data_IF_154162740489
#
_entry.id   IF_154162740489
#
_cell.length_a   1.000
_cell.length_b   1.000
_cell.length_c   1.000
_cell.angle_alpha   90.00
_cell.angle_beta   90.00
_cell.angle_gamma   90.00
#
_symmetry.space_group_name_H-M   'P 1'
#
loop_
_entity.id
_entity.type
_entity.pdbx_description
1 polymer ?
#
# COMPACT_ATOMS: atom_id res chain seq x y z
N UNK A 1 1.14 -29.95 -6.34
CA UNK A 1 -0.22 -30.27 -7.07
C UNK A 1 -1.33 -29.45 -6.55
N UNK A 2 -1.17 -28.92 -5.42
CA UNK A 2 -2.20 -28.15 -5.15
C UNK A 2 -1.97 -26.34 -5.72
N UNK A 3 -0.54 -26.19 -5.03
CA UNK A 3 -0.17 -24.66 -5.73
C UNK A 3 -0.72 -24.04 -7.10
N UNK A 4 -0.53 -24.92 -8.06
CA UNK A 4 -0.72 -25.07 -9.16
C UNK A 4 -2.24 -24.56 -9.69
N UNK A 5 -3.22 -25.68 -9.08
CA UNK A 5 -4.35 -25.41 -9.29
C UNK A 5 -5.31 -23.49 -8.75
N UNK A 6 -4.67 -23.41 -7.55
CA UNK A 6 -4.97 -22.28 -6.55
C UNK A 6 -4.79 -20.74 -7.53
N UNK A 7 -3.45 -20.91 -8.14
CA UNK A 7 -3.16 -19.87 -9.19
C UNK A 7 -3.34 -19.81 -10.59
N UNK A 8 -4.42 -21.31 -11.02
CA UNK A 8 -5.19 -21.02 -12.16
C UNK A 8 -6.83 -20.42 -11.90
N UNK A 9 -6.98 -20.86 -10.99
CA UNK A 9 -8.34 -20.44 -9.96
C UNK A 9 -8.82 -18.47 -9.80
N UNK A 10 -7.24 -18.34 -9.34
CA UNK A 10 -6.95 -17.07 -8.77
C UNK A 10 -7.14 -16.10 -10.51
N UNK A 11 -6.83 -16.67 -11.46
CA UNK A 11 -6.38 -16.18 -12.60
C UNK A 11 -7.24 -15.91 -13.57
N UNK A 12 -8.42 -16.66 -13.55
CA UNK A 12 -9.66 -17.40 -14.46
C UNK A 12 -10.37 -16.30 -13.50
N UNK A 13 -10.56 -15.92 -11.85
CA UNK A 13 -11.28 -14.76 -11.50
C UNK A 13 -10.72 -13.48 -11.56
N UNK A 14 -9.40 -13.21 -11.55
CA UNK A 14 -8.96 -12.03 -12.11
C UNK A 14 -9.51 -11.34 -13.39
N UNK A 15 -9.57 -12.50 -14.60
CA UNK A 15 -10.21 -12.32 -15.87
C UNK A 15 -11.44 -11.78 -15.66
N UNK A 16 -12.19 -12.76 -15.40
CA UNK A 16 -13.52 -12.66 -14.88
C UNK A 16 -13.92 -10.89 -13.71
N UNK A 17 -13.16 -10.20 -12.82
CA UNK A 17 -13.02 -9.12 -12.74
C UNK A 17 -12.95 -8.09 -13.43
N UNK A 18 -12.18 -7.92 -14.72
CA UNK A 18 -11.68 -7.36 -15.51
C UNK A 18 -13.08 -6.89 -16.64
N UNK A 19 -14.34 -7.99 -16.16
CA UNK A 19 -15.51 -7.70 -16.89
C UNK A 19 -16.75 -7.29 -16.23
N UNK A 20 -16.58 -6.67 -14.75
CA UNK A 20 -17.31 -6.24 -13.84
C UNK A 20 -17.11 -4.78 -13.72
N UNK A 21 -17.79 -3.81 -13.72
CA UNK A 21 -17.76 -2.23 -13.11
C UNK A 21 -18.18 -2.35 -11.64
N UNK A 22 -16.56 -1.59 -11.25
CA UNK A 22 -16.83 -1.37 -9.51
C UNK A 22 -16.08 -1.99 -8.91
N UNK A 23 -17.14 -1.81 -7.41
CA UNK A 23 -16.39 -2.71 -6.27
C UNK A 23 -16.77 -3.83 -6.49
N UNK A 24 -17.82 -4.51 -6.91
CA UNK A 24 -18.18 -5.87 -7.44
C UNK A 24 -17.20 -6.49 -8.04
N UNK A 25 -16.17 -6.16 -8.95
CA UNK A 25 -15.00 -6.60 -9.36
C UNK A 25 -14.21 -7.51 -8.58
N UNK A 26 -13.79 -6.44 -7.37
CA UNK A 26 -12.69 -7.38 -6.33
C UNK A 26 -13.22 -7.80 -5.32
N UNK A 27 -14.87 -7.74 -4.93
CA UNK A 27 -15.34 -8.23 -4.04
C UNK A 27 -15.09 -10.12 -3.69
N UNK A 28 -15.20 -10.77 -4.63
CA UNK A 28 -14.84 -12.26 -4.97
C UNK A 28 -13.71 -12.40 -4.15
N UNK A 29 -12.74 -11.18 -4.52
CA UNK A 29 -10.81 -11.49 -3.96
C UNK A 29 -10.63 -11.34 -2.73
N UNK A 30 -11.56 -10.46 -2.00
CA UNK A 30 -11.43 -9.73 -0.64
C UNK A 30 -12.56 -10.98 0.34
N UNK A 31 -11.40 -10.60 1.66
CA UNK A 31 -12.14 -11.23 3.00
C UNK A 31 -13.76 -10.63 2.83
N UNK A 32 -14.85 -10.73 3.53
CA UNK A 32 -15.87 -10.39 3.72
C UNK A 32 -16.04 -9.01 4.81
N UNK A 33 -14.67 -9.24 5.67
CA UNK A 33 -14.80 -8.03 6.79
C UNK A 33 -14.10 -6.74 6.13
N UNK A 34 -13.24 -7.13 4.81
CA UNK A 34 -12.68 -5.85 4.30
C UNK A 34 -13.95 -5.30 3.31
N UNK A 35 -14.70 -6.27 2.37
CA UNK A 35 -15.77 -6.09 1.64
C UNK A 35 -17.06 -5.12 2.93
N UNK A 36 -17.20 -5.57 3.68
CA UNK A 36 -17.94 -4.66 4.72
C UNK A 36 -17.95 -3.43 4.89
N UNK A 37 -16.22 -3.12 5.50
CA UNK A 37 -15.31 -1.84 6.11
C UNK A 37 -15.52 -1.17 4.66
N UNK A 38 -15.01 -1.46 3.62
CA UNK A 38 -14.82 -0.71 2.64
C UNK A 38 -16.60 -0.09 1.80
N UNK A 39 -17.42 -0.81 1.58
CA UNK A 39 -18.92 -0.48 1.65
C UNK A 39 -19.45 0.32 2.46
N UNK A 40 -19.13 0.27 3.90
CA UNK A 40 -19.76 1.59 5.08
C UNK A 40 -18.64 2.81 4.59
N UNK A 41 -17.15 3.07 3.97
CA UNK A 41 -16.48 3.61 3.36
C UNK A 41 -17.03 4.70 2.46
N UNK A 42 -18.49 4.06 1.83
CA UNK A 42 -19.18 4.80 0.71
C UNK A 42 -18.13 4.20 -0.51
N UNK A 43 -17.77 3.19 -0.58
CA UNK A 43 -16.97 2.56 -1.82
C UNK A 43 -18.26 2.33 -2.44
N UNK A 44 -18.75 2.54 -3.71
CA UNK A 44 -19.94 2.39 -4.56
C UNK A 44 -19.15 1.61 -6.19
N UNK A 45 -17.80 2.95 -6.21
CA UNK A 45 -17.15 2.75 -7.65
C UNK A 45 -15.69 2.27 -7.24
N UNK A 46 -14.98 2.23 -8.16
CA UNK A 46 -13.64 1.89 -7.59
C UNK A 46 -12.99 3.29 -8.79
N UNK A 47 -11.56 4.15 -8.02
CA UNK A 47 -11.35 4.97 -9.13
C UNK A 47 -10.26 4.22 -9.91
N UNK A 48 -9.90 5.05 -11.22
CA UNK A 48 -9.25 4.38 -11.97
C UNK A 48 -7.57 3.59 -11.81
N UNK A 49 -7.29 4.27 -10.20
CA UNK A 49 -5.89 3.68 -9.82
C UNK A 49 -6.21 2.45 -9.07
N UNK A 50 -7.44 2.73 -8.34
CA UNK A 50 -7.86 0.96 -7.33
C UNK A 50 -8.17 0.48 -8.74
N UNK A 51 -8.76 0.22 -9.94
CA UNK A 51 -9.35 -1.06 -10.46
C UNK A 51 -8.29 -1.67 -11.59
N UNK A 52 -7.34 -1.06 -11.46
CA UNK A 52 -6.10 -1.58 -12.05
C UNK A 52 -4.86 -1.79 -10.90
N UNK A 53 -4.54 -1.02 -10.05
CA UNK A 53 -3.92 -1.91 -8.96
C UNK A 53 -3.93 -3.02 -8.18
N UNK A 54 -5.61 -2.60 -7.55
CA UNK A 54 -5.72 -3.77 -6.67
C UNK A 54 -5.80 -5.29 -7.17
N UNK A 55 -6.02 -5.60 -7.98
CA UNK A 55 -5.94 -7.04 -8.71
C UNK A 55 -4.60 -7.77 -8.48
N UNK A 56 -3.47 -6.43 -9.32
CA UNK A 56 -1.61 -7.12 -9.25
C UNK A 56 -1.43 -6.90 -7.69
N UNK A 57 -1.65 -6.19 -7.17
CA UNK A 57 -1.30 -6.20 -5.55
C UNK A 57 -1.83 -6.96 -4.85
N UNK A 58 -3.43 -7.55 -4.44
CA UNK A 58 -3.96 -8.97 -4.14
C UNK A 58 -3.31 -10.23 -4.87
N UNK A 59 -2.27 -10.36 -5.71
CA UNK A 59 -1.71 -11.35 -6.58
C UNK A 59 -0.48 -11.57 -6.01
N UNK A 60 0.10 -10.49 -5.34
CA UNK A 60 1.04 -10.27 -4.88
C UNK A 60 2.91 -9.58 -5.95
N UNK A 61 2.21 -9.37 -6.36
CA UNK A 61 2.39 -8.61 -7.83
C UNK A 61 3.45 -7.18 -7.43
N UNK A 62 4.69 -6.72 -8.01
CA UNK A 62 5.14 -5.73 -7.61
C UNK A 62 4.41 -4.59 -8.87
N UNK A 63 3.84 -3.50 -7.88
CA UNK A 63 3.68 -2.81 -8.74
C UNK A 63 4.34 -0.89 -9.44
N UNK A 64 4.24 0.18 -9.90
CA UNK A 64 4.50 1.53 -10.60
C UNK A 64 3.33 2.04 -10.90
N UNK A 65 2.55 2.50 -9.64
CA UNK A 65 1.57 3.32 -9.86
C UNK A 65 1.96 4.53 -10.30
N UNK A 66 1.57 5.22 -11.61
CA UNK A 66 1.62 7.06 -12.04
C UNK A 66 0.39 7.58 -11.73
N UNK A 67 0.12 8.09 -10.06
CA UNK A 67 -1.15 8.47 -10.53
C UNK A 67 -0.61 9.89 -9.41
N UNK A 68 -1.80 10.95 -9.39
CA UNK A 68 -1.75 12.22 -8.99
C UNK A 68 -2.44 11.81 -7.32
N UNK A 69 -2.00 12.92 -6.48
CA UNK A 69 -2.55 12.85 -5.47
C UNK A 69 -4.28 12.83 -5.07
N UNK A 70 -4.83 12.67 -3.89
CA UNK A 70 -6.66 12.51 -4.52
C UNK A 70 -6.89 11.34 -5.25
N UNK A 71 -5.98 10.40 -5.98
CA UNK A 71 -7.12 9.77 -7.16
C UNK A 71 -7.49 7.98 -6.31
N UNK A 72 -7.28 8.00 -4.69
CA UNK A 72 -7.45 7.10 -4.26
C UNK A 72 -6.79 6.02 -3.99
N UNK A 73 -5.41 6.91 -3.88
CA UNK A 73 -4.03 5.82 -3.80
C UNK A 73 -3.93 4.71 -3.04
N UNK A 74 -4.23 5.26 -1.64
CA UNK A 74 -4.56 5.22 -0.33
C UNK A 74 -5.13 3.28 -0.19
N UNK A 75 -6.53 3.45 -0.68
CA UNK A 75 -7.09 2.81 -0.50
C UNK A 75 -6.23 1.64 -1.80
N UNK A 76 -5.86 1.78 -2.76
CA UNK A 76 -5.64 1.07 -3.67
C UNK A 76 -4.52 -0.21 -3.22
N UNK A 77 -3.27 0.52 -2.29
CA UNK A 77 -2.60 -0.03 -1.62
C UNK A 77 -2.85 -0.82 -0.17
N UNK A 78 -4.11 0.02 0.30
CA UNK A 78 -4.04 -0.27 1.49
C UNK A 78 -5.30 -1.36 1.59
N UNK A 79 -6.33 -1.61 0.83
CA UNK A 79 -6.91 -2.72 0.48
C UNK A 79 -6.31 -4.06 0.28
N UNK A 80 -5.17 -4.40 -0.14
CA UNK A 80 -4.29 -5.39 -0.52
C UNK A 80 -3.66 -5.80 0.81
N UNK A 81 -2.89 -4.53 1.02
CA UNK A 81 -2.24 -4.53 2.28
C UNK A 81 -3.01 -5.22 3.76
N UNK A 82 -3.91 -5.10 3.91
CA UNK A 82 -4.98 -5.48 5.23
C UNK A 82 -5.30 -7.03 4.93
N UNK A 83 -5.33 -7.43 3.11
CA UNK A 83 -5.97 -8.54 3.07
C UNK A 83 -4.80 -9.32 3.12
N UNK A 84 -3.77 -8.81 2.85
CA UNK A 84 -2.26 -9.98 3.55
C UNK A 84 -2.13 -10.00 4.90
N UNK A 85 -2.02 -9.28 5.53
CA UNK A 85 -1.97 -9.54 7.11
C UNK A 85 -2.54 -10.94 7.57
N UNK A 86 -1.70 -11.37 8.20
CA UNK A 86 -2.09 -13.00 9.32
C UNK A 86 -2.32 -12.11 10.49
N UNK A 87 -3.34 -11.90 11.28
CA UNK A 87 -3.54 -11.52 12.29
C UNK A 87 -3.12 -12.04 13.49
N UNK A 88 -2.75 -13.19 13.21
CA UNK A 88 -2.25 -13.88 14.99
C UNK A 88 -0.92 -13.84 14.60
N UNK A 89 -0.27 -13.64 13.95
CA UNK A 89 1.16 -13.12 13.51
C UNK A 89 1.26 -11.60 14.28
N UNK A 90 1.63 -11.50 15.54
CA UNK A 90 1.70 -10.24 16.55
C UNK A 90 2.80 -9.24 16.10
N UNK A 91 3.59 -8.98 14.55
CA UNK A 91 4.53 -9.21 14.11
C UNK A 91 4.26 -7.98 13.03
N UNK A 92 5.78 -7.27 12.51
CA UNK A 92 5.49 -6.18 11.17
C UNK A 92 5.27 -6.94 9.65
N UNK A 93 4.44 -6.56 9.11
CA UNK A 93 4.48 -7.30 8.38
C UNK A 93 4.50 -6.07 6.74
N UNK A 94 3.98 -4.88 6.97
CA UNK A 94 3.97 -4.04 6.12
C UNK A 94 4.59 -2.84 6.67
N UNK A 95 5.31 -2.62 5.64
CA UNK A 95 6.01 -1.05 5.74
C UNK A 95 5.65 0.26 4.97
N UNK A 96 4.48 1.05 5.05
CA UNK A 96 4.01 2.10 4.31
C UNK A 96 4.70 3.78 4.52
N UNK A 97 6.02 3.88 3.47
CA UNK A 97 6.50 5.18 3.26
C UNK A 97 5.74 6.60 2.55
N UNK A 98 5.65 7.40 3.59
CA UNK A 98 5.17 8.55 3.34
C UNK A 98 5.77 10.00 3.60
N UNK A 99 5.90 11.02 2.51
CA UNK A 99 6.58 11.92 2.29
C UNK A 99 6.49 12.28 3.90
N UNK A 100 5.68 13.13 4.65
CA UNK A 100 5.18 13.84 5.13
C UNK A 100 4.58 13.27 6.40
N UNK A 101 4.68 13.70 7.65
CA UNK A 101 3.87 13.49 9.33
C UNK A 101 2.18 13.03 8.79
N UNK A 102 1.76 14.21 7.99
CA UNK A 102 0.24 14.33 7.63
C UNK A 102 -0.36 13.01 6.89
N UNK A 103 0.46 12.73 6.06
CA UNK A 103 0.09 11.60 5.05
C UNK A 103 0.43 9.98 5.75
N UNK A 104 1.27 10.47 6.78
CA UNK A 104 1.35 8.81 7.09
C UNK A 104 0.11 9.13 7.88
N UNK A 105 -0.53 10.16 9.15
CA UNK A 105 -1.27 9.71 9.98
C UNK A 105 -2.58 9.47 9.35
N UNK A 106 -2.83 10.00 8.05
CA UNK A 106 -4.12 9.86 7.05
C UNK A 106 -4.34 8.67 6.13
N UNK A 107 -2.86 8.51 6.03
CA UNK A 107 -2.78 7.06 5.17
C UNK A 107 -3.44 5.66 6.42
N UNK A 108 -2.50 6.06 7.81
CA UNK A 108 -2.73 5.30 8.77
C UNK A 108 -4.45 5.52 9.35
N UNK A 109 -5.03 6.41 8.99
CA UNK A 109 -6.77 6.15 9.92
C UNK A 109 -6.95 5.66 9.06
N UNK A 110 -6.90 5.90 7.18
CA UNK A 110 -7.80 5.35 6.18
C UNK A 110 -7.54 3.92 6.31
N UNK A 111 -6.24 2.76 6.55
CA UNK A 111 -6.32 1.66 7.29
C UNK A 111 -6.74 1.08 8.13
N UNK A 112 -6.89 1.94 8.92
CA UNK A 112 -7.46 1.44 10.15
C UNK A 112 -9.13 1.05 9.90
N UNK A 113 -9.57 2.28 9.04
CA UNK A 113 -11.12 1.84 8.43
C UNK A 113 -11.25 0.83 7.74
N UNK A 114 -10.03 0.44 7.09
CA UNK A 114 -10.24 -0.89 6.16
C UNK A 114 -10.61 -1.79 6.78
N UNK A 115 -9.32 -1.98 7.79
CA UNK A 115 -9.42 -3.30 9.00
C UNK A 115 -10.45 -3.23 9.98
N UNK A 116 -11.71 -2.30 9.81
CA UNK A 116 -12.62 -1.76 11.01
C UNK A 116 -13.07 -3.51 11.49
N UNK A 117 -13.21 -4.35 10.77
CA UNK A 117 -14.17 -5.57 11.20
C UNK A 117 -12.70 -7.05 10.87
N UNK A 118 -11.36 -6.20 10.58
CA UNK A 118 -10.45 -7.61 10.96
C UNK A 118 -9.65 -7.29 12.31
N UNK A 119 -10.55 -7.80 13.70
CA UNK A 119 -9.59 -8.09 14.66
C UNK A 119 -8.16 -8.61 14.77
N UNK A 120 -7.66 -7.80 15.63
CA UNK A 120 -6.20 -8.06 16.05
C UNK A 120 -5.18 -7.17 14.80
N UNK A 121 -5.60 -6.45 13.92
CA UNK A 121 -4.97 -6.03 13.15
C UNK A 121 -4.40 -4.49 13.91
N UNK A 122 -3.28 -4.06 14.02
CA UNK A 122 -2.40 -2.95 14.32
C UNK A 122 -1.97 -1.84 13.57
N UNK A 123 -2.11 -0.89 12.87
CA UNK A 123 -1.68 -0.19 12.42
C UNK A 123 -1.09 1.05 13.02
N UNK A 124 0.06 1.28 13.07
CA UNK A 124 0.89 2.40 14.28
C UNK A 124 1.74 3.63 13.01
N UNK A 125 1.24 4.76 12.94
CA UNK A 125 1.92 6.20 12.33
C UNK A 125 2.96 6.35 13.35
N UNK A 126 4.30 6.32 12.25
CA UNK A 126 5.82 6.65 12.79
C UNK A 126 6.27 7.77 11.90
N UNK A 127 6.88 8.66 12.88
CA UNK A 127 7.26 10.03 11.94
C UNK A 127 7.63 11.08 13.00
N UNK A 128 8.94 11.81 12.08
CA UNK A 128 9.76 13.00 13.11
C UNK A 128 8.46 14.19 13.63
N UNK A 129 9.38 14.83 15.09
CA UNK A 129 8.41 15.86 15.75
C UNK A 129 7.97 14.96 16.65
N UNK A 130 7.78 14.03 17.01
CA UNK A 130 7.27 13.41 18.49
C UNK A 130 8.49 12.55 19.02
N UNK A 131 8.38 12.39 20.52
CA UNK A 131 9.20 11.27 21.14
C UNK A 131 8.97 9.79 20.63
N UNK A 132 10.11 9.42 20.74
CA UNK A 132 10.16 8.03 19.79
C UNK A 132 10.13 7.03 20.77
N UNK A 133 10.12 7.51 21.94
CA UNK A 133 9.75 6.80 23.21
C UNK A 133 8.08 6.29 23.11
N UNK A 134 7.39 7.31 22.87
CA UNK A 134 5.60 7.27 22.78
C UNK A 134 5.64 5.98 21.39
N UNK A 135 6.43 5.99 20.28
CA UNK A 135 6.10 5.31 19.38
C UNK A 135 7.09 4.01 20.03
N UNK A 136 7.80 3.97 20.00
CA UNK A 136 8.41 2.64 20.59
C UNK A 136 6.84 1.68 21.87
N UNK A 137 6.68 2.48 22.51
CA UNK A 137 5.49 1.66 23.47
C UNK A 137 4.48 1.33 22.59
N UNK A 138 3.76 1.98 21.62
CA UNK A 138 3.14 1.96 20.59
C UNK A 138 3.34 0.57 19.91
N UNK A 139 4.35 0.07 19.43
CA UNK A 139 5.15 -1.03 18.35
C UNK A 139 4.44 -2.12 18.76
N UNK A 140 4.06 -2.68 20.14
CA UNK A 140 3.49 -3.88 20.46
C UNK A 140 2.62 -4.39 19.70
N UNK A 141 3.31 -5.34 18.92
CA UNK A 141 1.69 -6.32 18.36
C UNK A 141 1.47 -5.47 17.38
N UNK A 142 1.98 -4.70 16.31
CA UNK A 142 1.85 -3.65 15.21
C UNK A 142 2.24 -4.61 14.00
N UNK A 143 1.44 -4.67 13.15
CA UNK A 143 1.33 -5.32 11.60
C UNK A 143 1.96 -4.70 10.88
N UNK A 144 1.19 -3.30 10.65
CA UNK A 144 1.65 -2.06 9.72
C UNK A 144 2.33 -1.30 9.97
N UNK A 145 3.03 -0.50 10.14
CA UNK A 145 3.85 0.78 9.88
C UNK A 145 3.38 1.78 8.87
N UNK A 146 3.61 2.83 9.06
CA UNK A 146 3.26 4.19 8.29
C UNK A 146 3.88 5.30 8.65
N UNK A 147 5.30 5.37 8.39
CA UNK A 147 5.90 6.44 8.19
C UNK A 147 7.01 7.35 7.41
N UNK A 148 7.19 8.39 8.26
CA UNK A 148 8.40 9.07 7.31
C UNK A 148 9.51 8.36 7.11
N UNK A 149 10.53 8.08 5.96
CA UNK A 149 11.65 7.74 5.78
C UNK A 149 13.00 7.47 7.06
N UNK A 150 12.81 8.82 7.38
CA UNK A 150 14.11 8.98 8.45
C UNK A 150 13.55 8.73 9.77
N UNK A 151 12.21 8.50 10.24
CA UNK A 151 11.97 8.17 11.41
C UNK A 151 11.90 6.63 11.26
N UNK A 152 11.24 5.88 10.30
CA UNK A 152 11.32 4.36 10.15
C UNK A 152 12.82 4.37 10.73
N UNK A 153 13.84 4.79 9.90
CA UNK A 153 15.46 4.47 9.93
C UNK A 153 15.59 4.23 11.11
N UNK A 154 15.36 5.39 12.14
CA UNK A 154 15.49 5.47 13.40
C UNK A 154 15.46 4.62 14.19
N UNK A 155 13.74 3.69 14.08
CA UNK A 155 13.35 2.92 14.49
C UNK A 155 14.16 1.21 14.11
N UNK A 156 14.52 1.20 12.69
CA UNK A 156 15.58 0.47 12.08
C UNK A 156 16.71 0.50 12.98
N UNK A 157 17.34 1.37 12.82
CA UNK A 157 18.73 1.42 13.78
C UNK A 157 18.67 1.61 15.26
N UNK A 158 17.98 1.46 15.64
CA UNK A 158 17.22 1.77 17.20
C UNK A 158 16.87 0.13 17.42
N UNK A 159 16.78 -0.82 16.95
CA UNK A 159 16.25 -2.22 16.38
C UNK A 159 14.68 -2.41 17.14
N UNK A 160 14.17 -1.58 17.18
CA UNK A 160 13.06 -1.06 17.73
C UNK A 160 11.68 -1.67 16.71
N UNK A 161 12.27 -2.09 15.61
CA UNK A 161 11.14 -3.14 14.27
C UNK A 161 12.05 -4.21 13.98
N UNK A 162 11.84 -5.15 13.89
CA UNK A 162 12.43 -6.39 13.03
C UNK A 162 11.31 -6.36 12.27
N UNK A 163 12.29 -6.80 10.82
CA UNK A 163 11.81 -6.70 9.42
C UNK A 163 11.57 -8.38 8.96
N UNK A 164 12.29 -8.80 9.63
CA UNK A 164 12.00 -10.35 9.37
C UNK A 164 10.69 -11.31 8.67
N UNK A 165 10.20 -10.64 9.05
CA UNK A 165 8.12 -11.02 8.61
C UNK A 165 8.06 -10.08 7.62
N UNK A 166 8.07 -8.59 7.26
CA UNK A 166 8.00 -7.88 6.01
C UNK A 166 7.49 -8.53 5.11
N UNK A 167 6.86 -8.33 4.49
CA UNK A 167 6.22 -9.35 2.94
C UNK A 167 6.11 -7.98 1.91
N UNK A 168 5.58 -6.86 2.32
CA UNK A 168 5.00 -5.87 1.61
C UNK A 168 5.67 -4.38 2.42
N UNK A 169 5.95 -3.68 0.63
CA UNK A 169 6.78 -2.78 1.00
C UNK A 169 5.88 -1.69 0.05
N UNK A 170 5.45 -0.25 0.64
CA UNK A 170 4.78 0.84 -0.40
C UNK A 170 5.71 1.96 0.30
N UNK A 171 5.78 2.44 -1.09
CA UNK A 171 6.39 4.00 -1.35
C UNK A 171 5.30 4.84 -1.78
N UNK A 172 4.68 5.64 -0.96
CA UNK A 172 3.81 6.56 -1.48
C UNK A 172 4.07 7.20 -1.57
N UNK A 173 3.79 8.53 -2.52
CA UNK A 173 4.69 9.90 -3.14
C UNK A 173 5.52 9.80 -3.37
N UNK A 174 6.26 8.93 -3.95
CA UNK A 174 8.05 8.42 -3.93
C UNK A 174 8.77 9.86 -4.72
N UNK A 175 8.29 10.63 -5.89
CA UNK A 175 8.50 11.57 -6.10
C UNK A 175 8.77 12.79 -4.93
N UNK A 176 7.66 13.11 -4.47
CA UNK A 176 8.30 13.85 -3.66
C UNK A 176 9.24 13.58 -1.97
N UNK A 177 8.87 12.54 -1.49
CA UNK A 177 10.30 11.52 -0.70
C UNK A 177 11.55 11.83 -1.63
N UNK A 178 11.96 11.80 -3.18
CA UNK A 178 13.23 12.50 -3.52
C UNK A 178 13.29 13.97 -3.43
N UNK A 179 12.33 14.30 -3.83
CA UNK A 179 12.32 15.91 -3.46
C UNK A 179 12.61 16.25 -1.91
N UNK A 180 12.45 16.22 -1.05
CA UNK A 180 12.99 15.71 0.07
C UNK A 180 13.76 15.39 0.77
N UNK A 181 14.44 15.00 -0.21
CA UNK A 181 16.06 14.04 0.17
C UNK A 181 16.09 12.47 1.14
N UNK A 182 15.19 12.09 0.61
CA UNK A 182 15.33 10.57 1.34
C UNK A 182 15.57 9.60 0.29
N UNK A 183 16.03 9.70 -0.77
CA UNK A 183 16.25 8.67 -1.94
C UNK A 183 17.23 7.43 -0.60
N UNK A 184 18.54 7.93 -0.12
CA UNK A 184 19.19 6.97 0.67
C UNK A 184 18.06 6.37 1.80
N UNK A 185 17.32 7.02 2.19
CA UNK A 185 16.73 6.42 3.04
C UNK A 185 15.53 5.47 2.69
N UNK A 186 15.25 5.70 1.86
CA UNK A 186 14.19 4.97 1.15
C UNK A 186 15.27 3.31 0.67
N UNK A 187 16.08 3.62 -0.25
CA UNK A 187 16.92 2.30 -0.98
C UNK A 187 17.44 1.83 0.45
N UNK A 188 17.51 2.47 1.95
CA UNK A 188 18.15 1.18 2.54
C UNK A 188 17.30 1.01 3.66
N UNK A 189 16.18 0.61 3.32
CA UNK A 189 14.74 0.57 4.16
C UNK A 189 14.55 -0.71 3.19
N UNK A 190 14.32 -0.81 1.74
CA UNK A 190 14.49 -1.21 1.23
C UNK A 190 15.41 -2.25 1.42
N UNK A 191 16.36 -2.28 0.58
CA UNK A 191 17.50 -2.97 0.86
C UNK A 191 18.03 -3.91 2.18
N UNK A 192 17.47 -3.65 3.00
CA UNK A 192 17.66 -4.19 4.81
C UNK A 192 16.19 -5.43 5.28
N UNK A 193 15.20 -5.31 3.99
CA UNK A 193 14.58 -6.09 4.73
C UNK A 193 14.58 -7.33 3.47
N UNK A 194 14.73 -8.47 4.54
CA UNK A 194 15.09 -9.94 4.16
C UNK A 194 14.22 -11.02 3.20
N UNK A 195 15.18 -11.48 2.10
CA UNK A 195 14.14 -12.43 0.88
C UNK A 195 13.15 -11.38 0.31
N UNK A 196 12.08 -12.33 -0.36
CA UNK A 196 11.08 -12.00 -1.30
C UNK A 196 10.16 -11.00 -0.36
N UNK A 197 9.69 -10.24 -0.67
CA UNK A 197 8.94 -9.14 -0.48
C UNK A 197 8.22 -8.45 -2.18
N UNK A 198 6.95 -7.96 -1.83
CA UNK A 198 6.06 -7.28 -2.16
C UNK A 198 6.47 -5.62 -2.20
N UNK A 199 7.42 -5.12 -3.38
CA UNK A 199 6.95 -3.63 -3.25
C UNK A 199 5.98 -2.79 -4.23
N UNK A 200 5.50 -1.57 -3.75
CA UNK A 200 4.04 -1.14 -4.61
C UNK A 200 4.89 0.66 -4.85
N UNK A 201 4.75 1.18 -5.47
CA UNK A 201 5.94 2.33 -5.59
C UNK A 201 4.45 3.29 -6.02
N UNK A 202 4.29 4.52 -5.54
CA UNK A 202 2.99 5.02 -6.63
C UNK A 202 3.76 6.42 -6.11
N UNK A 203 4.04 7.34 -7.66
CA UNK A 203 4.72 8.96 -7.95
C UNK A 203 3.65 9.27 -9.02
N UNK A 204 3.46 10.69 -8.56
CA UNK A 204 2.90 11.35 -9.60
C UNK A 204 4.03 11.30 -11.08
N UNK A 205 5.27 11.62 -11.21
CA UNK A 205 6.27 11.99 -11.91
C UNK A 205 7.54 10.45 -11.97
N UNK A 206 8.09 10.11 -12.94
CA UNK A 206 8.79 9.37 -12.75
C UNK A 206 10.44 9.50 -13.61
N UNK A 207 10.78 10.42 -12.86
CA UNK A 207 12.06 10.97 -12.51
C UNK A 207 13.13 9.56 -12.50
N UNK A 208 14.54 9.86 -13.27
CA UNK A 208 15.49 9.28 -13.49
C UNK A 208 15.70 7.72 -12.44
N UNK A 209 15.88 8.65 -10.73
CA UNK A 209 16.09 8.24 -9.79
C UNK A 209 15.01 7.45 -9.21
N UNK A 210 13.65 7.75 -9.33
CA UNK A 210 12.61 6.74 -9.02
C UNK A 210 12.95 5.51 -9.73
N UNK A 211 12.88 5.54 -11.40
CA UNK A 211 13.21 4.54 -12.20
C UNK A 211 14.44 3.45 -11.39
N UNK A 212 15.78 4.36 -11.03
CA UNK A 212 17.05 3.47 -11.01
C UNK A 212 16.35 2.55 -9.44
N UNK A 213 15.50 3.14 -8.80
CA UNK A 213 14.99 2.16 -6.81
C UNK A 213 13.94 1.24 -7.77
N UNK A 214 13.32 1.29 -8.57
CA UNK A 214 12.58 0.19 -9.19
C UNK A 214 13.16 -0.53 -9.80
N UNK A 215 14.40 -0.67 -10.70
CA UNK A 215 15.11 -1.56 -11.47
C UNK A 215 15.91 -2.52 -10.57
N UNK A 216 16.13 -1.45 -9.17
CA UNK A 216 17.33 -1.92 -8.09
C UNK A 216 16.66 -3.03 -6.94
N UNK A 217 14.92 -2.66 -7.08
CA UNK A 217 14.11 -3.20 -6.03
C UNK A 217 12.70 -4.08 -5.98
N UNK A 218 12.47 -3.95 -7.62
CA UNK A 218 11.73 -4.23 -7.82
C UNK A 218 11.01 -5.65 -9.22
N UNK A 219 10.52 -6.16 -9.15
CA UNK A 219 10.76 -7.77 -10.11
C UNK A 219 9.43 -7.53 -10.75
N UNK A 220 9.57 -7.63 -12.12
CA UNK A 220 8.28 -7.49 -13.46
C UNK A 220 7.46 -6.73 -12.69
N UNK A 221 7.97 -5.69 -12.39
CA UNK A 221 6.73 -5.02 -12.04
C UNK A 221 5.76 -4.67 -13.04
N UNK A 222 4.53 -4.27 -12.80
CA UNK A 222 3.34 -3.83 -13.65
C UNK A 222 3.42 -2.89 -13.31
N UNK A 223 3.02 -2.28 -15.10
CA UNK A 223 2.95 -0.34 -14.67
C UNK A 223 1.55 0.19 -14.83
N UNK A 224 1.04 0.38 -13.53
CA UNK A 224 -0.17 1.49 -13.84
C UNK A 224 -0.08 2.66 -14.18
N UNK A 225 -0.76 3.23 -15.16
CA UNK A 225 -1.17 4.86 -15.24
C UNK A 225 -2.15 5.76 -15.10
N UNK A 226 -2.59 6.26 -14.79
CA UNK A 226 -3.52 7.25 -14.42
C UNK A 226 -3.80 8.33 -15.20
N UNK A 227 -4.28 8.55 -16.33
CA UNK A 227 -4.05 10.50 -16.96
C UNK A 227 -4.67 11.00 -16.31
N UNK A 228 -4.27 12.14 -16.11
CA UNK A 228 -4.79 13.44 -15.13
C UNK A 228 -6.14 14.08 -16.00
N UNK A 229 -6.55 13.24 -17.37
CA UNK A 229 -8.04 13.70 -17.97
C UNK A 229 -9.01 12.85 -17.81
N UNK A 230 -9.33 11.77 -17.14
CA UNK A 230 -9.70 10.79 -16.19
C UNK A 230 -10.65 11.47 -15.01
N UNK A 231 -9.96 12.44 -14.30
CA UNK A 231 -10.71 12.95 -13.14
C UNK A 231 -11.54 14.04 -13.70
N UNK A 232 -11.56 15.02 -14.57
CA UNK A 232 -12.56 16.11 -15.22
C UNK A 232 -13.85 15.71 -15.59
N UNK A 233 -14.05 14.06 -16.57
CA UNK A 233 -15.02 13.88 -17.05
C UNK A 233 -15.85 13.18 -16.08
N UNK A 234 -15.39 12.28 -14.90
CA UNK A 234 -16.43 11.96 -13.41
C UNK A 234 -16.57 12.99 -12.94
N UNK A 235 -16.53 14.36 -12.48
CA UNK A 235 -16.92 15.52 -11.82
C UNK A 235 -18.02 16.20 -12.55
N UNK A 236 -18.18 16.54 -13.68
CA UNK A 236 -18.72 17.52 -14.98
C UNK A 236 -20.09 16.59 -14.96
N UNK A 237 -19.99 15.24 -14.76
CA UNK A 237 -22.00 14.52 -14.98
C UNK A 237 -22.17 14.41 -13.81
N UNK A 238 -21.74 15.04 -13.19
CA UNK A 238 -22.56 14.87 -11.71
C UNK A 238 -23.60 16.10 -10.96
N UNK A 239 -23.01 17.20 -11.70
CA UNK A 239 -23.57 18.55 -11.37
C UNK A 239 -24.98 19.22 -13.01
N UNK A 240 -25.21 18.35 -13.57
CA UNK A 240 -26.26 18.23 -14.87
C UNK A 240 -27.56 17.43 -14.57
#
# INVERSE_FOLDING_TARGET
>A
MSYFLENEEVNEAVEEVKAQDGIASIEPLLDNRIVRAIREMGFEKLSPIQEQAIPYLLQGEDIIGQAQTGTGKTAAFGIPAIQHINPDVKKLQTIILCPTRELAIQAAEELRKIAKYMHGIKVLPVYGGQDISRQIAGLRGVQIIVGTPGRVMDHMRRRTIKLDLVNMVVLDEADEMLNMGFREDMELILGQIPGEHQTALFSATMPKPILEITDRFQKDAKIVKVAAKELDRKSTRLNS
#
